data_IF_522023090296
#
_entry.id   IF_522023090296
#
_cell.length_a   1.000
_cell.length_b   1.000
_cell.length_c   1.000
_cell.angle_alpha   90.00
_cell.angle_beta   90.00
_cell.angle_gamma   90.00
#
_symmetry.space_group_name_H-M   'P 1'
#
loop_
_entity.id
_entity.type
_entity.pdbx_description
1 polymer ?
#
# COMPACT_ATOMS: atom_id res chain seq x y z
N UNK A 1 -14.58 -0.55 -43.58
CA UNK A 1 -13.58 -1.07 -44.59
C UNK A 1 -12.38 -1.99 -44.30
N UNK A 2 -12.30 -2.91 -44.29
CA UNK A 2 -10.98 -3.68 -44.99
C UNK A 2 -11.72 -5.04 -45.59
N UNK A 3 -10.87 -4.95 -46.84
CA UNK A 3 -11.96 -6.12 -47.68
C UNK A 3 -10.42 -7.30 -47.73
N UNK A 4 -10.54 -8.20 -47.22
CA UNK A 4 -9.48 -9.62 -47.62
C UNK A 4 -9.79 -11.14 -48.22
N UNK A 5 -10.34 -11.01 -49.68
CA UNK A 5 -10.22 -12.23 -50.03
C UNK A 5 -10.13 -13.21 -49.70
N UNK A 6 -11.39 -14.09 -50.60
CA UNK A 6 -11.41 -15.71 -50.74
C UNK A 6 -10.72 -16.05 -51.58
N UNK A 7 -9.43 -17.52 -51.17
CA UNK A 7 -9.23 -18.20 -52.02
C UNK A 7 -9.37 -19.49 -52.11
N UNK A 8 -10.19 -19.88 -53.11
CA UNK A 8 -11.21 -21.07 -53.31
C UNK A 8 -9.95 -22.07 -54.41
N UNK A 9 -9.55 -22.87 -53.67
CA UNK A 9 -9.09 -24.22 -54.56
C UNK A 9 -9.07 -25.57 -53.55
N UNK A 10 -9.63 -26.08 -54.16
CA UNK A 10 -10.11 -27.71 -54.19
C UNK A 10 -8.84 -29.02 -55.01
N UNK A 11 -8.56 -29.73 -54.19
CA UNK A 11 -8.56 -31.14 -54.72
C UNK A 11 -7.47 -31.97 -53.65
N UNK A 12 -7.96 -32.79 -53.26
CA UNK A 12 -7.26 -34.57 -52.59
C UNK A 12 -6.03 -34.14 -52.30
N UNK A 13 -5.60 -34.19 -50.69
CA UNK A 13 -5.35 -35.65 -50.55
C UNK A 13 -4.51 -35.83 -49.12
N UNK A 14 -5.48 -37.18 -48.66
CA UNK A 14 -5.53 -37.18 -46.90
C UNK A 14 -3.71 -37.74 -46.22
N UNK A 15 -3.32 -37.37 -45.45
CA UNK A 15 -2.72 -37.84 -44.08
C UNK A 15 -2.73 -37.03 -42.75
N UNK A 16 -3.09 -38.19 -41.75
CA UNK A 16 -2.97 -38.30 -40.31
C UNK A 16 -3.62 -37.00 -39.46
N UNK A 17 -4.78 -37.35 -39.11
CA UNK A 17 -5.70 -37.29 -38.31
C UNK A 17 -4.54 -38.07 -36.85
N UNK A 18 -4.35 -36.56 -35.90
CA UNK A 18 -3.73 -36.67 -34.78
C UNK A 18 -4.63 -36.08 -34.13
N UNK A 19 -5.53 -36.49 -33.88
CA UNK A 19 -6.39 -35.96 -32.45
C UNK A 19 -5.32 -35.45 -31.41
N UNK A 20 -4.37 -34.59 -31.26
CA UNK A 20 -3.90 -33.69 -29.82
C UNK A 20 -4.95 -33.80 -28.71
N UNK A 21 -5.50 -34.22 -28.28
CA UNK A 21 -6.22 -33.68 -26.83
C UNK A 21 -5.32 -32.37 -26.35
N UNK A 22 -5.43 -31.09 -26.46
CA UNK A 22 -4.58 -30.66 -25.61
C UNK A 22 -5.73 -30.28 -24.41
N UNK A 23 -5.14 -30.75 -23.31
CA UNK A 23 -6.00 -31.29 -21.98
C UNK A 23 -5.34 -29.35 -21.64
N UNK A 24 -6.25 -28.60 -21.40
CA UNK A 24 -6.54 -27.35 -20.89
C UNK A 24 -6.15 -27.56 -19.33
N UNK A 25 -4.94 -27.49 -18.92
CA UNK A 25 -5.25 -27.50 -17.51
C UNK A 25 -5.97 -25.95 -16.81
N UNK A 26 -7.26 -25.84 -16.30
CA UNK A 26 -7.60 -24.99 -15.50
C UNK A 26 -6.64 -24.86 -14.56
N UNK A 27 -6.09 -23.67 -14.65
CA UNK A 27 -4.89 -23.24 -13.27
C UNK A 27 -5.98 -22.41 -12.40
N UNK A 28 -6.73 -23.27 -11.94
CA UNK A 28 -7.95 -22.25 -10.52
C UNK A 28 -6.84 -21.47 -10.20
N UNK A 29 -7.06 -19.98 -10.27
CA UNK A 29 -6.53 -18.97 -9.14
C UNK A 29 -6.32 -19.53 -7.53
N UNK A 30 -5.46 -20.03 -6.82
CA UNK A 30 -5.71 -20.50 -5.48
C UNK A 30 -6.01 -19.05 -4.94
N UNK A 31 -7.45 -18.71 -4.58
CA UNK A 31 -7.98 -17.98 -3.73
C UNK A 31 -6.71 -17.65 -2.27
N UNK A 32 -5.76 -17.01 -2.05
CA UNK A 32 -5.18 -17.33 -0.80
C UNK A 32 -5.73 -16.86 0.40
N UNK A 33 -6.33 -18.20 1.00
CA UNK A 33 -7.10 -18.29 2.10
C UNK A 33 -6.77 -17.07 2.79
N UNK A 34 -7.48 -16.08 3.59
CA UNK A 34 -7.39 -14.95 4.48
C UNK A 34 -7.16 -15.19 5.71
N UNK A 35 -5.46 -16.51 5.69
CA UNK A 35 -5.45 -16.60 6.86
C UNK A 35 -4.57 -15.14 7.63
N UNK A 36 -5.06 -14.59 8.40
CA UNK A 36 -3.85 -13.81 8.95
C UNK A 36 -5.05 -12.99 10.30
N UNK A 37 -4.62 -12.14 11.13
CA UNK A 37 -5.02 -11.23 12.27
C UNK A 37 -5.43 -9.82 12.46
N UNK A 38 -6.83 -9.66 12.25
CA UNK A 38 -6.83 -8.13 12.47
C UNK A 38 -7.31 -7.77 13.73
N UNK A 39 -7.21 -6.56 13.95
CA UNK A 39 -7.17 -6.09 15.41
C UNK A 39 -7.92 -4.21 14.99
N UNK A 40 -8.59 -4.16 15.74
CA UNK A 40 -8.49 -2.62 15.69
C UNK A 40 -8.82 -1.89 17.04
N UNK A 41 -8.39 -0.42 17.37
CA UNK A 41 -8.44 0.17 18.58
C UNK A 41 -8.50 1.79 17.95
N UNK A 42 -10.00 2.12 18.56
CA UNK A 42 -10.12 3.85 18.30
C UNK A 42 -9.70 4.00 16.56
N UNK A 43 -8.92 4.87 16.10
CA UNK A 43 -8.96 5.25 14.95
C UNK A 43 -7.28 4.30 14.35
N UNK A 44 -7.18 3.42 15.21
CA UNK A 44 -6.33 2.06 14.59
C UNK A 44 -6.64 1.19 14.16
N UNK A 45 -5.85 0.33 12.78
CA UNK A 45 -5.88 -0.77 12.69
C UNK A 45 -4.71 -1.41 12.37
N UNK A 46 -4.80 -2.81 12.95
CA UNK A 46 -3.58 -3.84 12.60
C UNK A 46 -4.15 -5.03 11.35
N UNK A 47 -3.36 -5.69 10.64
CA UNK A 47 -3.80 -6.61 9.34
C UNK A 47 -1.97 -7.34 9.56
N UNK A 48 -2.47 -8.84 9.67
CA UNK A 48 -1.22 -9.48 9.94
C UNK A 48 -1.72 -10.19 8.83
N UNK A 49 -1.11 -10.77 7.87
CA UNK A 49 -1.40 -11.77 6.75
C UNK A 49 -0.04 -12.63 6.44
N UNK A 50 -0.49 -13.81 6.06
CA UNK A 50 0.19 -15.16 5.46
C UNK A 50 1.75 -14.70 4.54
N UNK A 51 1.83 -13.21 4.25
CA UNK A 51 2.98 -12.59 3.22
C UNK A 51 4.00 -12.33 4.62
N UNK A 52 3.88 -13.17 5.40
CA UNK A 52 4.44 -12.71 7.22
C UNK A 52 4.75 -11.30 6.94
N UNK A 53 3.81 -10.61 6.94
CA UNK A 53 3.84 -8.83 7.10
C UNK A 53 3.25 -8.41 7.76
N UNK A 54 2.85 -7.43 8.97
CA UNK A 54 2.24 -6.68 9.58
C UNK A 54 1.95 -5.01 9.08
N UNK A 55 0.70 -5.10 8.86
CA UNK A 55 0.68 -3.61 8.14
C UNK A 55 -0.30 -2.67 9.12
N UNK A 56 0.09 -1.57 9.61
CA UNK A 56 -0.48 -0.97 10.54
C UNK A 56 -0.83 0.37 10.12
N UNK A 57 -2.72 0.58 10.22
CA UNK A 57 -2.81 1.89 9.85
C UNK A 57 -3.54 2.75 10.90
N UNK A 58 -3.02 3.97 10.45
CA UNK A 58 -3.51 5.17 11.85
C UNK A 58 -4.11 6.64 11.50
N UNK A 59 -5.04 6.92 11.53
CA UNK A 59 -5.99 7.42 10.98
C UNK A 59 -5.61 9.39 11.88
N UNK A 60 -5.72 10.28 11.15
CA UNK A 60 -5.47 11.44 11.57
C UNK A 60 -6.90 11.61 12.98
N UNK A 61 -6.77 12.84 13.49
CA UNK A 61 -8.07 12.91 14.31
C UNK A 61 -9.42 14.21 13.40
N UNK A 62 -8.89 14.95 12.38
CA UNK A 62 -9.31 15.57 11.56
C UNK A 62 -9.83 14.50 10.14
N UNK A 63 -10.95 14.48 10.23
CA UNK A 63 -11.93 13.78 9.03
C UNK A 63 -10.81 13.78 7.91
N UNK A 64 -10.65 12.34 7.11
CA UNK A 64 -10.11 12.69 5.91
C UNK A 64 -9.05 13.92 5.60
N UNK A 65 -8.67 14.16 6.05
CA UNK A 65 -7.42 14.72 5.86
C UNK A 65 -5.59 13.69 6.19
N UNK A 66 -5.67 13.32 6.31
CA UNK A 66 -4.41 12.25 6.37
C UNK A 66 -4.38 10.67 7.61
N UNK A 67 -2.87 10.49 7.80
CA UNK A 67 -2.36 9.10 8.70
C UNK A 67 -1.29 8.92 8.09
N UNK A 68 -1.00 7.73 8.89
CA UNK A 68 0.20 6.49 8.57
C UNK A 68 -0.48 5.18 8.16
N UNK A 69 0.63 4.69 7.66
CA UNK A 69 0.84 3.35 7.18
C UNK A 69 2.14 2.89 7.74
N UNK A 70 2.19 2.17 8.59
CA UNK A 70 3.36 1.01 9.11
C UNK A 70 3.53 -0.12 8.86
N UNK A 71 4.65 -0.83 7.95
CA UNK A 71 4.39 -1.89 7.85
C UNK A 71 5.95 -2.67 8.24
N UNK A 72 5.94 -4.20 8.39
CA UNK A 72 6.93 -4.94 9.08
C UNK A 72 7.08 -6.18 8.78
N UNK A 73 8.11 -6.87 8.16
CA UNK A 73 8.24 -8.01 8.05
C UNK A 73 7.75 -8.62 8.78
N UNK A 74 7.88 -9.92 9.03
CA UNK A 74 8.18 -11.01 9.68
C UNK A 74 9.70 -11.50 10.19
N UNK A 75 10.31 -11.84 11.52
CA UNK A 75 11.80 -12.03 11.17
C UNK A 75 12.66 -11.23 12.74
N UNK A 76 13.63 -12.11 12.99
CA UNK A 76 13.89 -10.99 13.70
C UNK A 76 15.07 -9.51 13.20
N UNK A 77 15.04 -8.77 14.03
CA UNK A 77 16.08 -7.49 13.48
C UNK A 77 14.93 -6.92 12.15
N UNK A 78 13.85 -7.33 11.91
CA UNK A 78 13.59 -6.21 10.86
C UNK A 78 13.00 -5.15 11.04
N UNK A 79 13.64 -4.15 10.04
CA UNK A 79 12.90 -2.56 10.61
C UNK A 79 11.10 -2.71 10.18
N UNK A 80 11.00 -1.69 11.01
CA UNK A 80 9.53 -1.03 10.13
C UNK A 80 9.88 0.29 9.33
N UNK A 81 9.04 -0.10 8.14
CA UNK A 81 8.75 0.94 7.69
C UNK A 81 7.80 2.03 7.90
N UNK A 82 7.57 2.98 7.40
CA UNK A 82 6.67 4.17 7.54
C UNK A 82 6.53 5.07 6.60
N UNK A 83 5.22 5.35 6.39
CA UNK A 83 4.84 6.29 5.28
C UNK A 83 3.49 7.04 6.00
N UNK A 84 3.10 8.23 5.51
CA UNK A 84 2.58 9.33 5.46
C UNK A 84 1.43 9.06 4.30
N UNK A 85 0.33 8.91 4.76
CA UNK A 85 -0.67 8.76 3.59
C UNK A 85 -1.31 10.29 3.98
N UNK A 86 -2.18 11.13 3.05
CA UNK A 86 -2.33 12.05 2.46
C UNK A 86 -4.00 11.75 2.09
N UNK A 87 -5.08 12.82 2.52
CA UNK A 87 -6.33 12.23 1.71
C UNK A 87 -5.54 13.05 0.27
N UNK A 88 -6.45 11.86 -0.90
CA UNK A 88 -6.05 12.08 -2.22
C UNK A 88 -7.48 13.23 -2.57
N UNK A 89 -7.28 14.51 -2.94
CA UNK A 89 -7.87 15.26 -3.95
C UNK A 89 -7.83 14.53 -5.01
N UNK A 90 -9.16 13.92 -5.08
CA UNK A 90 -9.76 13.15 -6.14
C UNK A 90 -9.95 14.04 -7.28
N UNK A 91 -9.75 15.29 -7.72
CA UNK A 91 -9.34 16.10 -8.80
C UNK A 91 -8.57 16.81 -9.12
N UNK A 92 -7.06 16.66 -8.20
CA UNK A 92 -6.05 17.12 -8.81
C UNK A 92 -4.51 16.51 -8.14
N UNK A 93 -3.87 15.89 -8.81
CA UNK A 93 -2.39 15.43 -8.46
C UNK A 93 -1.52 16.17 -7.90
N UNK A 94 -2.01 17.08 -6.45
CA UNK A 94 -1.39 18.25 -5.78
C UNK A 94 -0.07 17.83 -6.02
N UNK A 95 1.05 18.48 -6.13
CA UNK A 95 2.73 18.25 -5.45
C UNK A 95 2.69 17.92 -4.08
N UNK A 96 3.32 16.42 -4.28
CA UNK A 96 3.89 16.22 -2.78
C UNK A 96 4.59 17.61 -1.69
N UNK A 97 3.40 17.19 -0.39
CA UNK A 97 4.04 18.40 0.17
C UNK A 97 5.23 18.53 0.88
N UNK A 98 5.55 19.61 1.24
CA UNK A 98 6.71 19.42 2.30
C UNK A 98 6.41 19.67 3.68
N UNK A 99 6.27 18.30 4.51
CA UNK A 99 5.68 17.82 5.64
C UNK A 99 7.00 17.86 6.69
N UNK A 100 6.94 18.09 7.79
CA UNK A 100 7.62 17.87 8.90
C UNK A 100 7.08 17.12 9.61
N UNK A 101 7.37 15.93 10.21
CA UNK A 101 7.01 15.20 11.98
C UNK A 101 7.34 16.04 13.39
N UNK A 102 6.39 16.27 14.05
CA UNK A 102 6.60 16.46 15.26
C UNK A 102 5.80 15.85 16.11
N UNK A 103 6.57 15.55 17.18
CA UNK A 103 6.31 14.89 18.32
C UNK A 103 6.41 15.74 19.74
N UNK A 104 5.46 15.77 20.51
CA UNK A 104 4.99 16.61 21.99
C UNK A 104 5.50 17.79 21.40
N UNK A 105 5.34 18.93 20.16
CA UNK A 105 5.67 19.80 20.53
C UNK A 105 6.93 20.30 20.02
N UNK A 106 8.05 19.67 19.28
CA UNK A 106 9.21 19.72 19.16
C UNK A 106 9.63 18.75 17.45
N UNK A 107 9.81 19.69 17.08
CA UNK A 107 10.31 18.97 15.18
C UNK A 107 10.98 17.68 15.28
N UNK A 108 10.91 16.63 14.65
CA UNK A 108 11.60 15.60 14.83
C UNK A 108 12.28 15.69 13.25
N UNK A 109 12.00 15.95 12.26
CA UNK A 109 12.31 16.54 11.03
C UNK A 109 11.71 16.38 9.69
N UNK A 110 12.38 17.09 8.84
CA UNK A 110 11.52 16.71 7.26
C UNK A 110 11.08 15.85 6.65
N UNK A 111 10.15 15.29 6.04
CA UNK A 111 9.50 14.32 5.74
C UNK A 111 10.26 13.89 4.07
N UNK A 112 10.61 12.69 3.53
CA UNK A 112 10.98 12.58 2.71
C UNK A 112 9.68 11.99 1.34
N UNK A 113 9.83 13.36 0.66
CA UNK A 113 8.88 12.68 -0.77
C UNK A 113 9.70 12.06 -1.63
N UNK A 114 9.33 10.90 -2.03
CA UNK A 114 9.75 10.17 -3.22
C UNK A 114 8.49 8.88 -4.17
N UNK A 115 8.39 9.61 -5.50
CA UNK A 115 7.44 9.22 -6.39
C UNK A 115 5.91 9.09 -5.98
N UNK A 116 5.05 10.37 -5.08
CA UNK A 116 4.05 10.19 -4.72
C UNK A 116 3.86 10.12 -3.31
N UNK A 117 4.95 9.00 -2.40
CA UNK A 117 4.95 8.33 -1.22
C UNK A 117 5.58 9.81 -0.04
N UNK A 118 5.04 9.50 0.80
CA UNK A 118 6.09 10.40 2.00
C UNK A 118 6.21 9.53 3.00
N UNK A 119 7.86 9.37 2.81
CA UNK A 119 8.38 8.06 3.63
C UNK A 119 9.04 8.76 4.96
N UNK A 120 9.11 8.15 5.71
CA UNK A 120 9.54 8.87 6.99
C UNK A 120 11.06 7.45 6.89
N UNK A 121 11.93 8.42 7.20
CA UNK A 121 13.39 7.60 7.88
C UNK A 121 12.96 6.84 8.66
N UNK A 122 14.14 5.21 9.31
CA UNK A 122 14.13 4.68 10.15
C UNK A 122 14.04 5.15 11.60
N UNK A 123 14.83 6.20 11.79
CA UNK A 123 14.70 7.44 13.37
C UNK A 123 13.43 7.68 13.59
N UNK A 124 12.63 8.45 12.15
CA UNK A 124 11.59 8.78 12.36
C UNK A 124 10.49 8.19 12.83
N UNK A 125 10.49 6.77 12.05
CA UNK A 125 9.60 5.71 12.17
C UNK A 125 9.25 5.56 13.49
N UNK A 126 10.78 5.27 14.19
CA UNK A 126 11.22 4.59 15.42
C UNK A 126 10.37 6.05 16.48
N UNK A 127 10.75 7.24 16.48
CA UNK A 127 10.37 7.86 16.80
C UNK A 127 8.64 7.81 17.29
N UNK A 128 8.05 8.05 15.81
CA UNK A 128 7.05 7.93 15.76
C UNK A 128 5.79 6.44 16.81
N UNK A 129 6.85 5.44 16.78
CA UNK A 129 6.05 4.30 17.22
C UNK A 129 6.48 4.56 18.30
N UNK A 130 7.24 5.08 19.15
CA UNK A 130 7.86 5.43 20.76
C UNK A 130 6.65 6.18 21.33
N UNK A 131 6.04 7.26 20.23
CA UNK A 131 5.17 8.19 20.93
C UNK A 131 3.85 7.70 20.69
N UNK A 132 3.37 6.55 19.66
CA UNK A 132 2.09 6.55 19.98
C UNK A 132 1.70 4.98 20.49
N UNK A 133 2.85 4.11 21.25
CA UNK A 133 2.69 3.35 22.19
C UNK A 133 2.67 4.09 23.72
N UNK A 134 3.35 5.17 24.08
CA UNK A 134 3.52 5.62 24.87
C UNK A 134 1.73 6.81 24.89
N UNK A 135 1.52 8.04 25.41
CA UNK A 135 0.73 8.88 24.98
C UNK A 135 1.22 10.62 24.49
N UNK A 136 2.33 10.35 23.75
CA UNK A 136 2.83 10.80 22.80
C UNK A 136 1.71 11.89 21.70
N UNK A 137 1.82 13.44 21.52
CA UNK A 137 1.50 13.91 20.57
C UNK A 137 1.86 13.86 19.36
N UNK A 138 1.56 12.94 17.96
CA UNK A 138 2.01 13.05 16.65
C UNK A 138 1.42 13.73 15.94
N UNK A 139 1.83 14.82 15.62
CA UNK A 139 1.84 16.08 14.34
C UNK A 139 2.20 16.06 13.45
N UNK A 140 1.80 16.13 11.90
CA UNK A 140 2.40 16.48 10.73
C UNK A 140 2.33 17.64 10.15
N UNK A 141 3.27 18.56 9.96
CA UNK A 141 2.72 19.90 9.98
C UNK A 141 3.97 20.57 8.40
N UNK A 142 3.40 21.41 8.26
CA UNK A 142 3.40 22.09 6.61
C UNK A 142 2.73 21.61 5.50
N UNK A 143 2.50 21.85 4.35
CA UNK A 143 1.60 21.51 3.51
C UNK A 143 0.52 22.80 3.66
N UNK A 144 -0.59 22.14 3.11
CA UNK A 144 -2.06 22.90 2.82
C UNK A 144 -2.48 22.98 4.09
N UNK A 145 -2.63 21.44 4.99
CA UNK A 145 -3.51 21.27 5.92
C UNK A 145 -2.94 19.95 6.68
N UNK A 146 -2.37 20.75 7.68
CA UNK A 146 -1.67 20.49 8.94
C UNK A 146 -2.44 19.27 10.02
N UNK A 147 -1.67 17.97 10.34
CA UNK A 147 -2.91 16.94 10.72
C UNK A 147 -2.10 16.54 12.02
N UNK A 148 -2.75 15.83 12.61
CA UNK A 148 -2.26 15.20 14.13
C UNK A 148 -3.34 13.93 13.98
N UNK A 149 -2.23 13.12 14.48
CA UNK A 149 -2.44 11.62 14.77
C UNK A 149 -3.73 11.64 15.71
N UNK A 150 -4.65 10.24 15.57
CA UNK A 150 -5.38 10.16 17.04
C UNK A 150 -4.76 9.12 17.68
N UNK A 151 -4.97 9.24 18.79
CA UNK A 151 -4.16 8.65 20.25
C UNK A 151 -5.21 7.27 20.34
#
# INVERSE_FOLDING_TARGET
MFTYYIQKTGSNVNFFQKLTVITVALAAPLAAQESGVSFYHKAWSVACDNTLTCRIGGASKQENVGGVLLTRTAGANTVTAGEVLLAEDRENEKPVQKLTLWIDGQPVGDITATDRHLRLSEPQTQALIQAIKGSGTVEFKGGDEPFQLSG
#
